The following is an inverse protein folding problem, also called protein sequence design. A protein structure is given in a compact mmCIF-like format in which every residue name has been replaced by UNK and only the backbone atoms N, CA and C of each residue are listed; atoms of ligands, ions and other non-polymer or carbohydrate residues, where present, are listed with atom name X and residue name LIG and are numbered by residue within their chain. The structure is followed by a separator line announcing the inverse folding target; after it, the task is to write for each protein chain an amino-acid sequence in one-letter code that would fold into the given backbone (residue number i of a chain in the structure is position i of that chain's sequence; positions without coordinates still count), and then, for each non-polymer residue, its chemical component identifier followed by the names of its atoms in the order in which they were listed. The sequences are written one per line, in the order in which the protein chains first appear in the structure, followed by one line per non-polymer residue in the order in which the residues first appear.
data_IF_994276408386
#
_entry.id   IF_994276408386
#
_cell.length_a   1.000
_cell.length_b   1.000
_cell.length_c   1.000
_cell.angle_alpha   90.00
_cell.angle_beta   90.00
_cell.angle_gamma   90.00
#
_symmetry.space_group_name_H-M   'P 1'
#
loop_
_entity.id
_entity.type
_entity.pdbx_description
1 polymer ?
#
# COMPACT_ATOMS: atom_id res chain seq x y z
N UNK A 1 6.94 -9.02 10.15
CA UNK A 1 7.23 -9.76 8.67
C UNK A 1 6.94 -10.82 8.95
N UNK A 2 5.65 -11.40 7.76
CA UNK A 2 5.16 -12.87 7.50
C UNK A 2 5.66 -13.81 7.46
N UNK A 3 7.00 -13.92 6.34
CA UNK A 3 8.38 -14.93 6.54
C UNK A 3 9.21 -14.08 5.24
N UNK A 4 10.43 -14.82 5.70
CA UNK A 4 11.64 -14.60 4.75
C UNK A 4 12.06 -15.47 4.58
N UNK A 5 12.97 -15.73 3.28
CA UNK A 5 13.34 -16.67 2.98
C UNK A 5 14.73 -16.24 2.11
N UNK A 6 15.55 -17.18 2.06
CA UNK A 6 17.08 -16.92 1.13
C UNK A 6 17.29 -18.10 1.01
N UNK A 7 18.01 -17.72 -0.35
CA UNK A 7 18.44 -18.61 -1.03
C UNK A 7 19.81 -18.27 -1.91
N UNK A 8 20.76 -18.77 -1.91
CA UNK A 8 22.10 -18.86 -3.00
C UNK A 8 22.25 -19.51 -3.77
N UNK A 9 22.95 -19.12 -4.75
CA UNK A 9 22.89 -20.14 -6.32
C UNK A 9 23.86 -19.21 -7.32
N UNK A 10 24.89 -20.13 -7.79
CA UNK A 10 26.27 -19.20 -8.80
C UNK A 10 26.37 -17.67 -8.32
N UNK A 11 26.92 -17.78 -6.52
CA UNK A 11 27.46 -16.69 -6.54
C UNK A 11 26.69 -15.32 -6.05
N UNK A 12 25.05 -15.92 -6.07
CA UNK A 12 23.83 -14.76 -6.28
C UNK A 12 23.21 -15.08 -4.90
N UNK A 13 22.64 -13.89 -4.20
CA UNK A 13 21.65 -14.33 -3.43
C UNK A 13 20.58 -14.13 -3.40
N UNK A 14 19.15 -14.96 -3.46
CA UNK A 14 17.66 -14.02 -3.48
C UNK A 14 16.87 -14.18 -2.32
N UNK A 15 16.57 -12.81 -1.89
CA UNK A 15 16.04 -12.64 -0.32
C UNK A 15 14.61 -12.32 -1.14
N UNK A 16 13.67 -13.19 -0.12
CA UNK A 16 12.01 -12.76 -0.79
C UNK A 16 11.83 -12.72 0.66
N UNK A 17 11.08 -11.39 0.92
CA UNK A 17 10.50 -11.20 2.26
C UNK A 17 8.62 -10.85 2.00
N UNK A 18 7.94 -11.07 3.22
CA UNK A 18 6.40 -11.58 2.84
C UNK A 18 6.01 -10.55 4.44
N UNK A 19 5.38 -9.37 4.00
CA UNK A 19 5.29 -8.64 4.90
C UNK A 19 3.78 -8.51 5.24
N UNK A 20 3.29 -8.97 6.53
CA UNK A 20 1.74 -9.25 7.20
C UNK A 20 0.98 -7.94 6.72
N UNK A 21 -0.28 -8.34 6.25
CA UNK A 21 -1.17 -7.52 5.40
C UNK A 21 -1.41 -6.05 6.95
N UNK A 22 -2.06 -4.84 6.49
CA UNK A 22 -2.10 -4.10 7.38
C UNK A 22 -3.32 -3.16 6.89
N UNK A 23 -4.21 -2.47 7.82
CA UNK A 23 -5.15 -2.01 8.12
C UNK A 23 -5.24 -0.22 8.35
N UNK A 24 -5.30 1.07 7.81
CA UNK A 24 -5.20 2.29 8.10
C UNK A 24 -6.72 2.83 8.19
N UNK A 25 -6.62 3.58 9.13
CA UNK A 25 -8.38 4.32 8.95
C UNK A 25 -8.00 6.05 9.99
N UNK A 26 -9.08 6.43 10.01
CA UNK A 26 -8.93 7.56 10.65
C UNK A 26 -8.27 7.79 11.52
N UNK A 27 -8.51 7.01 12.53
CA UNK A 27 -8.01 6.79 14.11
C UNK A 27 -6.94 6.05 13.85
N UNK A 28 -6.08 5.34 13.05
CA UNK A 28 -4.82 5.16 13.03
C UNK A 28 -3.53 5.96 12.82
N UNK A 29 -2.44 5.53 13.48
CA UNK A 29 -1.20 6.89 13.03
C UNK A 29 -0.98 5.91 11.67
N UNK A 30 -0.68 7.10 10.55
CA UNK A 30 -0.18 6.29 9.23
C UNK A 30 1.45 5.94 9.55
N UNK A 31 2.07 6.23 10.32
CA UNK A 31 3.17 6.19 10.27
C UNK A 31 3.89 4.73 11.23
N UNK A 32 3.03 4.62 11.87
CA UNK A 32 2.40 2.70 12.74
C UNK A 32 2.34 1.79 11.66
N UNK A 33 2.18 2.29 10.25
CA UNK A 33 2.45 1.09 9.01
C UNK A 33 3.65 0.58 8.63
N UNK A 34 3.05 -0.50 8.84
CA UNK A 34 4.84 -1.58 8.72
C UNK A 34 5.16 -1.60 7.46
N UNK A 35 3.93 -1.88 6.27
CA UNK A 35 4.01 -1.76 4.64
C UNK A 35 4.80 -0.43 4.44
N UNK A 36 4.45 0.68 4.68
CA UNK A 36 5.05 1.88 4.54
C UNK A 36 6.32 2.18 4.90
N UNK A 37 6.43 1.29 6.26
CA UNK A 37 8.69 1.53 6.38
C UNK A 37 8.99 0.95 5.44
N UNK A 38 8.59 -0.58 5.13
CA UNK A 38 9.28 -1.03 4.68
C UNK A 38 9.39 -0.68 2.61
N UNK A 39 8.24 -0.02 2.41
CA UNK A 39 8.13 0.68 1.03
C UNK A 39 8.57 1.94 1.18
N UNK A 40 8.85 2.98 1.72
CA UNK A 40 8.87 4.12 1.59
C UNK A 40 7.83 4.66 1.14
N UNK A 41 6.47 4.35 1.31
CA UNK A 41 5.47 4.82 0.86
C UNK A 41 4.36 4.52 1.77
N UNK A 42 3.37 5.92 2.01
CA UNK A 42 2.26 5.58 2.45
C UNK A 42 1.22 6.13 1.88
N UNK A 43 -0.35 5.89 2.31
CA UNK A 43 -1.75 6.81 1.94
C UNK A 43 -1.88 7.37 3.03
N UNK A 44 -1.67 8.82 3.57
CA UNK A 44 -2.52 9.37 4.49
C UNK A 44 -4.09 9.53 4.76
N UNK A 45 -4.67 8.48 5.23
CA UNK A 45 -6.39 8.72 5.14
C UNK A 45 -6.26 9.93 5.29
N UNK A 46 -5.99 10.94 6.26
CA UNK A 46 -6.57 12.28 6.89
C UNK A 46 -6.25 13.19 5.60
N UNK A 47 -5.31 12.88 4.17
CA UNK A 47 -4.99 13.45 3.06
C UNK A 47 -5.66 12.81 2.17
N UNK A 48 -6.37 11.40 2.28
CA UNK A 48 -7.22 10.91 0.64
C UNK A 48 -7.68 11.85 -0.15
N UNK A 49 -8.84 13.02 1.03
CA UNK A 49 -9.66 13.90 0.32
C UNK A 49 -9.28 14.79 -0.78
N UNK A 50 -7.46 15.08 -0.19
CA UNK A 50 -6.81 15.97 -1.67
C UNK A 50 -5.91 15.36 -2.00
N UNK A 51 -6.68 14.02 -2.64
CA UNK A 51 -5.70 13.20 -3.58
C UNK A 51 -7.05 13.41 -4.95
N UNK A 52 -8.33 13.69 -4.38
CA UNK A 52 -9.21 13.19 -5.50
C UNK A 52 -9.66 14.91 -6.36
N UNK A 53 -10.04 14.83 -7.83
CA UNK A 53 -10.49 15.40 -8.42
C UNK A 53 -12.07 16.62 -7.82
N UNK A 54 -12.83 15.68 -6.96
CA UNK A 54 -14.28 16.33 -6.09
C UNK A 54 -13.77 16.62 -5.08
N UNK A 55 -15.19 17.41 -4.60
CA UNK A 55 -15.32 17.00 -2.93
C UNK A 55 -15.67 16.10 -2.46
N UNK A 56 -15.10 15.37 -1.44
CA UNK A 56 -15.85 15.17 -0.42
C UNK A 56 -16.39 15.74 0.54
N UNK A 57 -17.80 15.67 0.96
CA UNK A 57 -18.95 16.36 1.44
C UNK A 57 -19.44 15.38 2.80
N UNK A 58 -19.42 13.97 2.89
CA UNK A 58 -19.48 12.95 4.40
C UNK A 58 -19.31 11.62 3.87
N UNK A 59 -18.75 10.93 5.17
CA UNK A 59 -18.40 9.82 4.94
C UNK A 59 -17.01 9.30 4.88
N UNK A 60 -16.05 10.27 5.37
CA UNK A 60 -14.91 10.05 5.00
C UNK A 60 -14.05 9.02 5.70
N UNK A 61 -14.84 8.78 7.31
CA UNK A 61 -15.00 8.73 8.42
C UNK A 61 -15.01 7.29 8.63
N UNK A 62 -15.77 6.50 7.32
CA UNK A 62 -16.06 5.10 6.96
C UNK A 62 -14.95 4.84 6.10
N UNK A 63 -14.05 5.49 5.87
CA UNK A 63 -12.15 4.97 5.00
C UNK A 63 -11.96 4.11 5.89
N UNK A 64 -11.57 2.88 4.83
CA UNK A 64 -10.35 1.60 5.47
C UNK A 64 -9.52 1.41 4.14
N UNK A 65 -8.14 2.18 4.51
CA UNK A 65 -7.43 1.38 3.78
C UNK A 65 -6.81 0.26 3.98
N UNK A 66 -6.72 -0.73 3.05
CA UNK A 66 -5.69 -2.06 3.60
C UNK A 66 -4.57 -2.45 2.70
N UNK A 67 -3.92 -2.84 3.10
CA UNK A 67 -2.42 -3.01 2.19
C UNK A 67 -2.38 -4.82 2.07
N UNK A 68 -2.26 -5.28 1.06
CA UNK A 68 -2.37 -6.82 1.22
C UNK A 68 -1.32 -7.62 0.40
N UNK A 69 -0.65 -8.63 0.36
CA UNK A 69 0.15 -9.19 -0.95
C UNK A 69 1.23 -8.50 -0.95
N UNK A 70 2.09 -7.85 0.16
CA UNK A 70 3.35 -6.87 0.34
C UNK A 70 4.30 -8.17 0.46
N UNK A 71 5.14 -7.81 -0.72
CA UNK A 71 6.56 -9.07 -0.93
C UNK A 71 7.40 -8.15 -0.96
N UNK A 72 8.43 -8.44 -0.93
CA UNK A 72 9.86 -7.38 -0.93
C UNK A 72 10.93 -8.69 -2.02
N UNK A 73 11.39 -8.88 -3.14
CA UNK A 73 12.42 -9.57 -3.59
C UNK A 73 13.06 -8.81 -4.39
N UNK A 74 14.71 -9.49 -3.92
CA UNK A 74 15.67 -9.05 -4.56
C UNK A 74 16.72 -9.93 -4.73
N UNK A 75 17.99 -9.70 -5.67
CA UNK A 75 18.86 -10.36 -5.69
C UNK A 75 20.27 -10.00 -5.85
N UNK A 76 21.19 -10.41 -4.80
CA UNK A 76 22.40 -9.29 -4.62
C UNK A 76 23.48 -10.38 -5.24
N UNK A 77 24.61 -9.87 -5.46
CA UNK A 77 26.17 -10.03 -6.03
C UNK A 77 26.80 -10.80 -5.11
N UNK A 78 26.99 -11.53 -4.54
CA UNK A 78 27.61 -12.12 -2.99
C UNK A 78 29.21 -11.69 -2.99
N UNK A 79 29.68 -11.42 -4.04
CA UNK A 79 31.32 -11.13 -3.98
C UNK A 79 31.38 -9.48 -3.66
N UNK A 80 30.02 -8.54 -4.41
CA UNK A 80 30.10 -6.97 -4.09
C UNK A 80 29.33 -6.85 -3.17
N UNK A 81 27.77 -7.19 -2.71
CA UNK A 81 26.69 -7.42 -1.88
C UNK A 81 26.03 -6.17 -2.55
N UNK A 82 26.20 -6.12 -4.08
CA UNK A 82 25.26 -4.90 -4.72
C UNK A 82 23.92 -5.89 -5.12
N UNK A 83 22.78 -4.97 -4.80
CA UNK A 83 21.71 -5.44 -5.37
C UNK A 83 21.50 -5.27 -6.94
N UNK A 84 21.43 -6.81 -7.61
CA UNK A 84 21.38 -6.89 -9.12
C UNK A 84 20.55 -6.51 -9.72
N UNK A 85 18.95 -7.14 -8.69
CA UNK A 85 17.45 -6.75 -9.12
C UNK A 85 16.91 -6.38 -8.03
N UNK A 86 15.70 -5.76 -7.90
CA UNK A 86 14.85 -5.38 -6.64
C UNK A 86 13.71 -5.36 -7.23
N UNK A 87 12.44 -5.86 -6.55
CA UNK A 87 10.82 -6.02 -6.94
C UNK A 87 10.34 -5.62 -5.56
N UNK A 88 9.56 -4.31 -5.15
CA UNK A 88 8.28 -4.21 -4.21
C UNK A 88 6.89 -4.23 -5.32
N UNK A 89 6.28 -5.04 -4.18
CA UNK A 89 4.91 -5.31 -4.70
C UNK A 89 3.86 -5.70 -3.85
N UNK A 90 2.80 -4.31 -3.48
CA UNK A 90 1.61 -4.86 -2.59
C UNK A 90 0.68 -3.81 -3.36
N UNK A 91 -0.34 -4.21 -2.39
CA UNK A 91 -2.08 -3.93 -2.91
C UNK A 91 -2.74 -3.43 -2.16
N UNK A 92 -3.26 -1.85 -2.69
CA UNK A 92 -4.10 -1.11 -1.99
C UNK A 92 -5.47 -1.37 -2.14
N UNK A 93 -6.09 -1.13 -1.03
CA UNK A 93 -7.57 -1.72 -1.32
C UNK A 93 -8.21 -0.27 -0.48
N UNK A 94 -8.88 0.59 -0.99
CA UNK A 94 -9.57 1.28 -0.47
C UNK A 94 -11.13 1.07 -0.21
N UNK A 95 -11.94 0.89 0.80
CA UNK A 95 -13.28 0.58 1.54
C UNK A 95 -13.99 1.68 1.94
N UNK A 96 -14.90 2.45 1.31
CA UNK A 96 -16.16 3.14 1.88
C UNK A 96 -16.86 2.09 1.98
N UNK A 97 -17.56 2.78 3.79
CA UNK A 97 -19.42 2.12 3.68
C UNK A 97 -19.83 2.88 3.90
N UNK A 98 -20.12 4.66 3.66
CA UNK A 98 -20.93 5.48 2.65
C UNK A 98 -20.19 6.58 2.56
N UNK A 99 -20.30 7.41 1.37
CA UNK A 99 -19.42 8.49 1.05
C UNK A 99 -20.62 9.25 0.45
N UNK A 100 -20.29 10.55 0.85
CA UNK A 100 -21.23 11.99 -0.03
C UNK A 100 -20.16 12.88 -0.91
N UNK A 101 -20.16 12.56 -2.25
CA UNK A 101 -18.90 13.72 -3.09
C UNK A 101 -19.83 14.93 -3.76
N UNK A 102 -19.54 15.58 -4.00
CA UNK A 102 -20.70 17.07 -4.65
C UNK A 102 -19.08 17.05 -6.01
N UNK A 103 -19.53 16.59 -7.16
CA UNK A 103 -19.42 16.65 -8.72
C UNK A 103 -20.05 17.80 -9.41
N UNK A 104 -19.30 19.09 -9.28
CA UNK A 104 -20.40 19.95 -10.15
C UNK A 104 -21.56 20.88 -9.52
N UNK A 105 -21.75 20.42 -8.36
CA UNK A 105 -22.94 21.10 -7.71
C UNK A 105 -24.01 19.76 -7.75
N UNK A 106 -23.43 18.80 -8.28
CA UNK A 106 -24.60 17.42 -8.10
C UNK A 106 -23.82 16.47 -6.87
N UNK A 107 -24.86 16.62 -5.43
CA UNK A 107 -23.94 15.08 -4.92
C UNK A 107 -24.31 13.84 -5.57
N UNK A 108 -23.09 13.12 -4.98
CA UNK A 108 -23.09 11.57 -5.56
C UNK A 108 -23.15 10.75 -4.11
N UNK A 109 -23.82 9.76 -3.60
CA UNK A 109 -23.92 8.99 -2.39
C UNK A 109 -23.30 7.77 -2.84
N UNK A 110 -21.99 6.91 -2.18
CA UNK A 110 -21.56 5.88 -2.35
C UNK A 110 -22.05 5.18 -1.70
N UNK A 111 -22.36 3.92 -1.63
CA UNK A 111 -22.50 2.85 -0.25
C UNK A 111 -21.85 1.32 -0.34
N UNK A 112 -20.74 0.96 0.13
CA UNK A 112 -20.27 0.09 0.51
C UNK A 112 -19.50 -0.14 -0.67
N UNK A 113 -18.17 0.94 -1.62
CA UNK A 113 -17.68 0.58 -2.41
C UNK A 113 -16.46 0.35 -2.39
N UNK A 114 -15.84 -0.18 -3.08
CA UNK A 114 -14.46 -0.54 -3.36
C UNK A 114 -13.51 0.14 -4.19
N UNK A 115 -12.39 0.09 -4.24
CA UNK A 115 -11.20 0.68 -5.40
C UNK A 115 -10.38 -0.42 -4.90
N UNK A 116 -9.26 -0.97 -5.57
CA UNK A 116 -8.38 -1.45 -5.38
C UNK A 116 -6.66 -1.54 -6.35
N UNK A 117 -5.68 -1.04 -6.40
CA UNK A 117 -4.46 -0.52 -7.12
C UNK A 117 -3.13 -1.07 -6.24
N UNK A 118 -2.79 -2.49 -7.53
CA UNK A 118 -1.66 -2.82 -7.33
C UNK A 118 -0.31 -2.04 -7.85
N UNK A 119 0.46 -1.98 -7.17
CA UNK A 119 1.70 -1.30 -7.18
C UNK A 119 3.06 -2.62 -7.06
N UNK A 120 3.64 -2.32 -8.29
CA UNK A 120 5.11 -2.56 -8.41
C UNK A 120 5.85 -1.36 -8.94
N UNK A 121 7.30 -1.98 -8.17
CA UNK A 121 8.58 -0.99 -7.95
C UNK A 121 9.53 -2.07 -8.54
N UNK A 122 10.50 -1.73 -9.30
CA UNK A 122 11.18 -2.49 -9.59
C UNK A 122 12.73 -1.62 -10.09
N UNK A 123 13.78 -2.13 -9.89
CA UNK A 123 14.98 -1.84 -9.66
C UNK A 123 16.20 -2.29 -10.58
#
# INVERSE_FOLDING_TARGET
VKSAKCSTKDGKTTVIIEVKDHSDTVNTNPEDNPIARAMGATVDVNNFANLLPFKIESGLESLEIKYTDCKISCIIDDSTGIILYGEWKYTITYNFGNLVMNINGTPISLSNSSATIEYVVEI
#
